data_IF_844155152185
#
_entry.id   IF_844155152185
#
_cell.length_a   1.000
_cell.length_b   1.000
_cell.length_c   1.000
_cell.angle_alpha   90.00
_cell.angle_beta   90.00
_cell.angle_gamma   90.00
#
_symmetry.space_group_name_H-M   'P 1'
#
loop_
_entity.id
_entity.type
_entity.pdbx_description
1 polymer ?
#
# COMPACT_ATOMS: atom_id res chain seq x y z
N UNK A 1 -11.50 3.19 4.98
CA UNK A 1 -12.27 1.83 4.35
C UNK A 1 -12.24 0.84 5.79
N UNK A 2 -13.05 0.23 5.78
CA UNK A 2 -13.61 -0.87 6.96
C UNK A 2 -12.51 -1.64 6.78
N UNK A 3 -11.69 -1.98 7.68
CA UNK A 3 -10.04 -2.62 7.99
C UNK A 3 -10.91 -4.33 8.73
N UNK A 4 -10.97 -5.27 8.70
CA UNK A 4 -11.26 -6.64 8.96
C UNK A 4 -11.01 -6.42 10.90
N UNK A 5 -12.09 -7.11 11.27
CA UNK A 5 -11.74 -6.79 12.79
C UNK A 5 -10.95 -8.13 13.25
N UNK A 6 -10.22 -8.09 14.42
CA UNK A 6 -9.61 -8.83 15.24
C UNK A 6 -8.01 -9.02 14.46
N UNK A 7 -7.16 -10.59 15.10
CA UNK A 7 -6.18 -10.60 14.96
C UNK A 7 -5.85 -10.51 13.03
N UNK A 8 -6.87 -10.87 12.29
CA UNK A 8 -6.37 -11.04 10.81
C UNK A 8 -6.70 -9.95 10.49
N UNK A 9 -7.32 -8.79 10.83
CA UNK A 9 -7.53 -7.07 10.83
C UNK A 9 -5.97 -6.42 10.94
N UNK A 10 -5.65 -6.84 12.26
CA UNK A 10 -4.41 -6.25 12.39
C UNK A 10 -3.15 -6.85 11.87
N UNK A 11 -2.96 -7.94 11.40
CA UNK A 11 -2.09 -8.71 10.23
C UNK A 11 -2.14 -8.00 8.67
N UNK A 12 -3.27 -7.49 8.15
CA UNK A 12 -3.09 -7.08 7.05
C UNK A 12 -3.01 -5.46 7.14
N UNK A 13 -3.45 -4.85 8.24
CA UNK A 13 -2.88 -3.54 8.52
C UNK A 13 -1.57 -3.23 8.89
N UNK A 14 -0.89 -4.01 9.61
CA UNK A 14 0.46 -4.26 10.08
C UNK A 14 1.35 -4.85 8.72
N UNK A 15 0.68 -5.73 7.62
CA UNK A 15 1.70 -6.03 6.26
C UNK A 15 1.22 -4.42 5.23
N UNK A 16 0.11 -4.07 5.53
CA UNK A 16 -0.28 -2.89 4.51
C UNK A 16 0.77 -1.51 4.95
N UNK A 17 1.13 -1.38 5.93
CA UNK A 17 2.32 -0.51 6.65
C UNK A 17 3.19 -0.15 6.38
N UNK A 18 4.21 -1.80 6.47
CA UNK A 18 5.36 -1.91 5.93
C UNK A 18 5.79 -2.01 4.88
N UNK A 19 4.46 -2.67 3.67
CA UNK A 19 4.56 -2.80 2.52
C UNK A 19 4.84 -0.60 1.95
N UNK A 20 3.67 -0.35 2.29
CA UNK A 20 3.85 0.87 1.91
C UNK A 20 5.36 2.03 2.40
N UNK A 21 5.60 1.90 3.71
CA UNK A 21 6.97 2.47 3.80
C UNK A 21 8.27 1.63 2.91
N UNK A 22 8.26 0.63 2.62
CA UNK A 22 9.28 -0.13 1.97
C UNK A 22 9.11 0.23 0.69
N UNK A 23 8.00 0.14 -0.05
CA UNK A 23 7.58 1.00 -1.65
C UNK A 23 8.20 2.66 -1.42
N UNK A 24 7.63 3.54 -0.80
CA UNK A 24 7.94 4.58 -0.56
C UNK A 24 9.94 4.77 -0.37
N UNK A 25 10.22 4.15 0.32
CA UNK A 25 11.74 4.58 0.99
C UNK A 25 12.20 3.92 -0.50
N UNK A 26 11.84 2.52 -1.16
CA UNK A 26 12.25 2.55 -2.61
C UNK A 26 12.50 3.57 -3.51
N UNK A 27 11.03 4.25 -3.49
CA UNK A 27 10.75 4.97 -4.50
C UNK A 27 12.19 6.17 -4.43
N UNK A 28 11.80 6.58 -3.21
CA UNK A 28 13.01 7.80 -2.41
C UNK A 28 14.42 7.77 -3.09
N UNK A 29 14.77 6.20 -2.64
CA UNK A 29 16.24 5.74 -3.01
C UNK A 29 16.46 6.00 -4.57
N UNK A 30 15.77 5.44 -5.57
CA UNK A 30 15.68 5.18 -6.78
C UNK A 30 16.04 6.74 -7.35
N UNK A 31 15.11 7.82 -6.80
CA UNK A 31 14.81 9.63 -7.55
C UNK A 31 16.41 9.94 -6.74
N UNK A 32 17.16 9.33 -5.43
CA UNK A 32 18.04 10.24 -4.91
C UNK A 32 19.36 9.52 -5.31
N UNK A 33 19.04 8.33 -6.23
CA UNK A 33 20.05 7.73 -6.88
C UNK A 33 20.51 8.22 -8.39
N UNK A 34 19.21 8.51 -9.09
CA UNK A 34 18.87 9.69 -10.55
C UNK A 34 19.76 11.41 -10.43
N UNK A 35 19.29 11.85 -8.64
CA UNK A 35 19.40 13.21 -8.47
C UNK A 35 21.10 13.07 -8.57
N UNK A 36 22.10 11.51 -7.56
CA UNK A 36 23.13 12.00 -7.63
C UNK A 36 24.33 11.85 -8.57
N UNK A 37 23.93 11.16 -9.48
CA UNK A 37 24.31 10.58 -10.56
C UNK A 37 25.39 9.42 -10.36
N UNK A 38 24.76 8.28 -9.44
CA UNK A 38 25.29 7.46 -9.03
C UNK A 38 24.13 6.37 -8.87
N UNK A 39 24.70 5.17 -9.63
CA UNK A 39 23.72 3.95 -9.93
C UNK A 39 23.66 2.83 -9.06
N UNK A 40 24.75 3.04 -7.87
CA UNK A 40 25.00 2.12 -6.63
C UNK A 40 23.32 1.15 -6.61
N UNK A 41 22.76 2.03 -6.14
CA UNK A 41 21.41 1.56 -5.49
C UNK A 41 20.20 1.62 -6.39
N UNK A 42 20.25 2.05 -7.74
CA UNK A 42 18.75 1.85 -8.38
C UNK A 42 18.00 0.07 -8.38
N UNK A 43 19.10 -0.81 -8.61
CA UNK A 43 18.59 -2.26 -8.51
C UNK A 43 18.04 -2.51 -7.48
N UNK A 44 18.44 -2.58 -6.01
CA UNK A 44 17.59 -2.71 -4.97
C UNK A 44 16.62 -1.94 -4.28
N UNK A 45 16.74 -0.60 -4.67
CA UNK A 45 15.79 0.61 -4.15
C UNK A 45 14.38 0.23 -5.28
N UNK A 46 14.64 -0.20 -6.89
CA UNK A 46 13.76 -0.60 -7.56
C UNK A 46 12.99 -1.79 -7.07
N UNK A 47 13.82 -2.69 -6.82
CA UNK A 47 13.18 -4.05 -5.88
C UNK A 47 12.02 -4.03 -5.06
N UNK A 48 12.84 -3.05 -3.96
CA UNK A 48 11.79 -2.57 -2.57
C UNK A 48 10.46 -2.11 -3.38
N UNK A 49 10.41 -1.24 -4.43
CA UNK A 49 9.65 -0.45 -4.64
C UNK A 49 8.35 -1.23 -5.24
N UNK A 50 8.67 -2.34 -6.26
CA UNK A 50 7.88 -3.32 -6.90
C UNK A 50 7.30 -4.22 -5.94
N UNK A 51 8.13 -4.86 -4.38
CA UNK A 51 8.09 -5.91 -4.09
C UNK A 51 6.86 -5.18 -2.75
N UNK A 52 7.08 -3.40 -2.29
CA UNK A 52 5.67 -2.88 -1.83
C UNK A 52 4.58 -2.88 -2.55
N UNK A 53 4.87 -2.83 -3.93
CA UNK A 53 3.51 -2.56 -4.51
C UNK A 53 3.37 -3.95 -5.09
N UNK A 54 3.71 -4.77 -5.36
CA UNK A 54 2.94 -6.48 -5.01
C UNK A 54 2.18 -6.47 -3.98
N UNK A 55 2.77 -6.10 -2.19
CA UNK A 55 1.97 -6.53 -1.38
C UNK A 55 0.33 -5.85 -1.50
N UNK A 56 0.85 -4.41 -1.93
CA UNK A 56 -0.13 -3.35 -1.95
C UNK A 56 -1.41 -3.97 -3.00
N UNK A 57 -1.01 -4.69 -4.07
CA UNK A 57 -1.73 -5.24 -5.18
C UNK A 57 -2.65 -6.30 -4.45
N UNK A 58 -1.87 -7.03 -3.67
CA UNK A 58 -2.54 -8.78 -3.09
C UNK A 58 -3.72 -8.24 -2.26
N UNK A 59 -3.07 -6.64 -1.00
CA UNK A 59 -4.37 -6.62 -0.27
C UNK A 59 -5.47 -6.07 -0.98
N UNK A 60 -5.21 -5.08 -2.13
CA UNK A 60 -6.18 -4.35 -2.67
C UNK A 60 -7.37 -5.44 -3.40
N UNK A 61 -6.82 -6.99 -3.83
CA UNK A 61 -7.25 -7.73 -4.21
C UNK A 61 -8.43 -8.46 -2.95
N UNK A 62 -7.84 -8.61 -1.65
CA UNK A 62 -8.38 -9.27 -0.56
C UNK A 62 -9.30 -8.20 0.20
N UNK A 63 -8.87 -6.97 0.27
CA UNK A 63 -9.70 -5.65 0.78
C UNK A 63 -11.28 -5.44 -0.06
N UNK A 64 -11.01 -5.99 -1.26
CA UNK A 64 -12.21 -5.22 -2.33
C UNK A 64 -13.70 -4.67 -2.15
N UNK A 65 -13.89 -6.15 -1.00
CA UNK A 65 -15.42 -5.87 -0.32
C UNK A 65 -15.56 -5.35 1.00
N UNK A 66 -14.51 -4.61 1.20
CA UNK A 66 -14.10 -3.82 2.69
C UNK A 66 -14.30 -1.86 1.67
N UNK A 67 -14.48 -1.83 0.61
CA UNK A 67 -14.25 -0.53 0.18
C UNK A 67 -15.88 -0.35 0.61
N UNK A 68 -16.18 1.08 1.10
CA UNK A 68 -17.40 1.61 0.72
C UNK A 68 -18.24 2.01 -0.36
N UNK A 69 -19.64 1.29 -0.29
CA UNK A 69 -20.19 1.55 -1.63
C UNK A 69 -20.04 2.58 -1.92
N UNK A 70 -20.59 3.82 -1.03
CA UNK A 70 -20.05 5.33 -1.59
C UNK A 70 -18.93 5.79 -2.15
N UNK A 71 -17.69 4.92 -2.59
CA UNK A 71 -16.65 5.08 -3.05
C UNK A 71 -16.92 4.81 -4.42
N UNK A 72 -17.60 3.86 -4.78
CA UNK A 72 -18.06 3.01 -6.15
C UNK A 72 -18.79 3.98 -6.69
N UNK A 73 -18.01 4.71 -7.89
CA UNK A 73 -19.36 5.32 -8.99
C UNK A 73 -19.51 4.59 -9.82
N UNK A 74 -20.87 4.49 -10.16
CA UNK A 74 -21.18 3.47 -11.89
C UNK A 74 -20.51 2.31 -11.54
N UNK A 75 -19.49 1.64 -13.01
CA UNK A 75 -18.81 0.64 -13.54
C UNK A 75 -17.80 0.63 -12.59
N UNK A 76 -17.12 1.13 -11.87
CA UNK A 76 -16.01 0.84 -10.70
C UNK A 76 -15.66 0.11 -10.22
N UNK A 77 -14.45 -0.87 -10.81
CA UNK A 77 -14.27 -1.74 -10.15
C UNK A 77 -13.65 -1.82 -8.78
N UNK A 78 -14.36 -2.08 -7.49
CA UNK A 78 -14.12 -1.73 -6.44
C UNK A 78 -12.84 -2.18 -5.98
N UNK A 79 -12.26 -3.20 -7.14
CA UNK A 79 -10.87 -3.51 -6.56
C UNK A 79 -9.17 -2.19 -6.57
N UNK A 80 -9.90 -1.30 -8.28
CA UNK A 80 -9.31 -0.36 -8.57
C UNK A 80 -9.11 0.87 -7.58
N UNK A 81 -10.46 1.26 -7.01
CA UNK A 81 -10.47 2.07 -5.47
C UNK A 81 -9.60 1.59 -4.55
N UNK A 82 -9.47 0.15 -4.12
CA UNK A 82 -8.83 -0.10 -3.05
C UNK A 82 -7.45 0.17 -3.13
N UNK A 83 -7.16 0.04 -4.26
CA UNK A 83 -5.91 -0.02 -5.05
C UNK A 83 -5.06 0.94 -4.83
N UNK A 84 -6.31 1.89 -5.33
CA UNK A 84 -5.84 3.42 -5.31
C UNK A 84 -5.46 3.99 -3.76
N UNK A 85 -6.60 4.09 -3.08
CA UNK A 85 -6.42 4.22 -1.87
C UNK A 85 -5.56 3.82 -0.95
N UNK A 86 -4.63 2.22 -1.39
CA UNK A 86 -3.88 1.82 -0.62
C UNK A 86 -2.53 2.31 -1.26
N UNK A 87 -2.51 2.68 -2.37
CA UNK A 87 -0.95 2.99 -2.92
C UNK A 87 -1.08 4.41 -2.66
N UNK A 88 -2.11 5.24 -2.77
CA UNK A 88 -1.83 6.62 -2.09
C UNK A 88 -1.77 6.94 -0.37
N UNK A 89 -1.47 5.99 0.42
CA UNK A 89 -1.24 6.36 1.26
C UNK A 89 -2.44 6.48 2.27
N UNK A 90 -3.38 6.75 1.74
CA UNK A 90 -4.99 7.44 2.11
C UNK A 90 -5.84 6.19 3.57
N UNK A 91 -5.31 5.16 3.47
CA UNK A 91 -5.28 4.12 4.69
C UNK A 91 -4.66 4.11 5.74
N UNK A 92 -3.42 4.93 5.72
CA UNK A 92 -2.53 4.91 6.68
C UNK A 92 -2.87 5.31 8.48
N UNK A 93 -3.54 6.29 8.48
CA UNK A 93 -4.56 6.30 9.61
C UNK A 93 -5.13 5.06 10.17
N UNK A 94 -6.06 4.31 8.90
CA UNK A 94 -7.22 3.31 9.81
C UNK A 94 -5.98 2.07 9.83
N UNK A 95 -5.24 2.13 9.06
CA UNK A 95 -4.07 0.61 9.53
C UNK A 95 -3.54 0.82 10.87
N UNK A 96 -3.18 1.72 10.57
CA UNK A 96 -2.34 2.30 12.27
C UNK A 96 -3.42 2.21 13.51
N UNK A 97 -4.71 2.71 13.60
CA UNK A 97 -5.52 2.53 14.37
C UNK A 97 -5.60 0.79 14.89
N UNK A 98 -6.11 0.28 13.78
CA UNK A 98 -6.00 -0.93 13.52
C UNK A 98 -5.34 -2.09 14.37
N UNK A 99 -3.91 -1.56 13.83
CA UNK A 99 -2.66 -2.10 14.63
C UNK A 99 -2.79 -1.83 16.23
N UNK A 100 -3.16 -0.78 16.72
CA UNK A 100 -2.61 -0.12 18.07
C UNK A 100 -3.70 -0.66 18.95
N UNK A 101 -4.70 -1.01 18.58
CA UNK A 101 -5.77 -1.58 18.93
C UNK A 101 -7.11 -0.46 19.24
#
# INVERSE_FOLDING_TARGET
MTWPEGSRGRALAAAYLVAWAVMVIGIVLVLGSQLSGRDLLVWPASAMAVAGQLVITGLARLLRDAVPATSVRGRTDPRAVAWNRLSLGRELPGAWRVVRG
#
